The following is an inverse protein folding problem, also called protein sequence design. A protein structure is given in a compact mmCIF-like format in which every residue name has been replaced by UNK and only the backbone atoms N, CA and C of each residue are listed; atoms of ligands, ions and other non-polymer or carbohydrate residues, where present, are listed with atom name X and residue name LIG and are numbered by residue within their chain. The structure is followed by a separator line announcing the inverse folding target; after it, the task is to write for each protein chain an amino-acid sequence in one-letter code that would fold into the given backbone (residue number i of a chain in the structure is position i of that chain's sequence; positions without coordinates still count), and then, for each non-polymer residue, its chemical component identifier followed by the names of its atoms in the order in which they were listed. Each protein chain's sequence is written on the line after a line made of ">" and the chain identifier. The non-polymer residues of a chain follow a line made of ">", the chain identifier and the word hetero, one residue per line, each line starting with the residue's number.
data_IF_961069725708
#
_entry.id   IF_961069725708
#
_cell.length_a   1.000
_cell.length_b   1.000
_cell.length_c   1.000
_cell.angle_alpha   90.00
_cell.angle_beta   90.00
_cell.angle_gamma   90.00
#
_symmetry.space_group_name_H-M   'P 1'
#
loop_
_entity.id
_entity.type
_entity.pdbx_description
1 polymer ?
#
# COMPACT_ATOMS: atom_id res chain seq x y z
N UNK A 1 -11.41 -6.39 -10.48
CA UNK A 1 -11.96 -5.36 -10.30
C UNK A 1 -10.86 -4.48 -10.19
N UNK A 2 -10.91 -3.50 -9.19
CA UNK A 2 -9.74 -2.44 -8.94
C UNK A 2 -10.33 -2.80 -7.54
N UNK A 3 -9.17 -3.01 -6.79
CA UNK A 3 -8.53 -3.02 -5.23
C UNK A 3 -8.11 -1.52 -4.63
N UNK A 4 -7.97 -0.93 -3.51
CA UNK A 4 -7.34 -0.29 -3.25
C UNK A 4 -6.38 -1.02 -1.73
N UNK A 5 -5.71 -0.95 -1.74
CA UNK A 5 -4.68 -2.06 -1.00
C UNK A 5 -4.35 -1.62 0.18
N UNK A 6 -4.63 -2.28 1.83
CA UNK A 6 -3.75 -1.53 2.62
C UNK A 6 -2.51 -1.75 3.01
N UNK A 7 -1.69 -0.80 3.80
CA UNK A 7 -0.08 -1.06 4.28
C UNK A 7 -0.11 -2.26 4.79
N UNK A 8 -0.17 -2.87 5.33
CA UNK A 8 0.03 -4.62 5.97
C UNK A 8 0.06 -5.79 4.51
N UNK A 9 -1.09 -5.39 4.10
CA UNK A 9 -1.59 -6.74 3.10
C UNK A 9 -0.37 -6.48 1.75
N UNK A 10 -0.33 -5.21 1.47
CA UNK A 10 0.77 -4.99 0.10
C UNK A 10 2.65 -5.13 0.74
N UNK A 11 2.76 -4.46 2.05
CA UNK A 11 3.86 -5.12 2.33
C UNK A 11 4.27 -6.73 2.71
N UNK A 12 2.84 -7.12 3.19
CA UNK A 12 3.15 -8.97 3.43
C UNK A 12 3.82 -9.27 1.51
N UNK A 13 2.81 -8.86 0.46
CA UNK A 13 3.06 -9.21 -0.30
C UNK A 13 4.00 -9.33 -1.41
N UNK A 14 5.02 -8.15 -0.65
CA UNK A 14 6.10 -7.97 -1.25
C UNK A 14 7.41 -8.65 -0.23
N UNK A 15 7.04 -9.04 0.77
CA UNK A 15 7.57 -9.72 1.60
C UNK A 15 8.09 -11.36 1.33
N UNK A 16 9.00 -11.86 1.94
CA UNK A 16 9.74 -13.27 1.98
C UNK A 16 9.48 -13.54 2.92
N UNK A 17 9.65 -12.95 3.94
CA UNK A 17 8.27 -13.64 5.43
C UNK A 17 7.25 -13.79 5.27
N UNK A 18 6.47 -14.92 5.31
CA UNK A 18 5.39 -15.30 5.73
C UNK A 18 4.81 -14.57 6.32
N UNK A 19 3.61 -13.82 6.57
CA UNK A 19 2.86 -13.52 7.15
C UNK A 19 1.35 -13.88 7.27
N UNK A 20 1.15 -15.06 8.16
CA UNK A 20 -0.29 -16.00 7.93
C UNK A 20 -1.70 -14.95 8.09
N UNK A 21 -1.66 -14.26 8.81
CA UNK A 21 -2.62 -13.21 8.88
C UNK A 21 -3.09 -12.11 7.71
N UNK A 22 -2.17 -12.11 6.77
CA UNK A 22 -2.18 -11.78 5.60
C UNK A 22 -2.48 -12.73 4.10
N UNK A 23 -2.24 -13.79 4.26
CA UNK A 23 -2.37 -15.18 3.37
C UNK A 23 -3.38 -14.99 2.33
N UNK A 24 -4.63 -14.86 3.24
CA UNK A 24 -5.97 -15.33 2.21
C UNK A 24 -5.98 -13.74 1.46
N UNK A 25 -5.59 -12.74 1.88
CA UNK A 25 -5.86 -10.91 1.49
C UNK A 25 -4.87 -11.12 0.28
N UNK A 26 -3.38 -11.43 0.52
CA UNK A 26 -2.43 -11.14 -0.44
C UNK A 26 -2.81 -11.97 -1.70
N UNK A 27 -3.63 -13.50 -1.45
CA UNK A 27 -4.08 -14.24 -2.91
C UNK A 27 -4.92 -13.91 -3.18
N UNK A 28 -6.25 -12.95 -3.37
CA UNK A 28 -6.51 -12.63 -3.45
C UNK A 28 -6.26 -11.23 -4.73
N UNK A 29 -5.34 -10.87 -4.48
CA UNK A 29 -4.60 -9.95 -5.18
C UNK A 29 -4.36 -9.93 -6.34
N UNK A 30 -3.80 -11.07 -7.22
CA UNK A 30 -3.90 -11.56 -8.36
C UNK A 30 -5.02 -11.58 -9.04
N UNK A 31 -4.84 -11.13 -10.65
CA UNK A 31 -5.99 -10.88 -11.41
C UNK A 31 -6.73 -9.78 -10.74
N UNK A 32 -6.57 -8.85 -10.19
CA UNK A 32 -6.86 -7.67 -9.70
C UNK A 32 -5.96 -6.29 -10.10
N UNK A 33 -6.80 -4.99 -10.67
CA UNK A 33 -5.94 -3.85 -11.12
C UNK A 33 -5.56 -3.23 -9.28
N UNK A 34 -4.39 -3.35 -8.91
CA UNK A 34 -4.00 -2.97 -7.60
C UNK A 34 -3.91 -1.14 -7.17
N UNK A 35 -4.83 -0.36 -6.13
CA UNK A 35 -4.46 0.99 -6.07
C UNK A 35 -4.18 1.05 -4.58
N UNK A 36 -3.27 1.96 -4.70
CA UNK A 36 -2.43 2.75 -3.48
C UNK A 36 -3.30 4.21 -3.04
N UNK A 37 -3.13 4.17 -1.73
CA UNK A 37 -3.99 5.83 -1.06
C UNK A 37 -2.38 5.99 -0.89
N UNK A 38 -2.01 7.64 -0.89
CA UNK A 38 -1.18 8.47 -0.85
C UNK A 38 -0.77 7.85 0.93
N UNK A 39 -1.51 7.71 1.89
CA UNK A 39 -1.00 7.57 3.33
C UNK A 39 -0.33 5.98 3.23
N UNK A 40 -0.92 4.79 2.92
CA UNK A 40 0.19 3.48 2.48
C UNK A 40 1.28 3.60 1.66
N UNK A 41 1.84 4.74 1.00
CA UNK A 41 3.01 4.59 -0.04
C UNK A 41 3.41 5.63 1.15
N UNK A 42 3.42 6.83 1.95
CA UNK A 42 4.44 7.06 2.96
C UNK A 42 4.47 6.27 4.13
N UNK A 43 3.33 5.54 4.74
CA UNK A 43 3.72 4.03 5.64
C UNK A 43 4.94 3.40 4.80
N UNK A 44 4.61 2.91 3.97
CA UNK A 44 5.45 1.81 3.32
C UNK A 44 6.71 2.53 3.26
N UNK A 45 7.14 3.93 2.53
CA UNK A 45 8.09 4.34 3.03
C UNK A 45 9.14 4.43 4.29
N UNK A 46 8.19 4.95 4.99
CA UNK A 46 8.87 5.25 6.89
C UNK A 46 9.08 3.98 7.58
N UNK A 47 8.14 2.85 6.70
CA UNK A 47 8.39 1.65 7.44
C UNK A 47 10.32 1.06 6.76
N UNK A 48 10.15 1.42 5.51
CA UNK A 48 11.69 1.09 4.89
C UNK A 48 13.23 1.93 5.38
N UNK A 49 12.70 3.03 5.76
CA UNK A 49 13.84 4.49 6.61
C UNK A 49 13.43 3.53 8.22
N UNK A 50 12.60 3.00 9.21
CA UNK A 50 12.82 2.97 9.93
C UNK A 50 13.59 1.93 10.23
N UNK A 51 13.29 0.49 9.13
CA UNK A 51 14.05 -0.59 9.59
C UNK A 51 15.46 -0.31 8.81
N UNK A 52 15.77 0.82 8.61
CA UNK A 52 17.09 0.59 7.81
C UNK A 52 17.76 0.04 6.77
N UNK A 53 16.30 0.08 5.70
CA UNK A 53 16.86 -1.03 4.36
C UNK A 53 18.04 -0.12 3.76
N UNK A 54 19.11 -1.53 3.45
CA UNK A 54 19.76 -0.92 1.88
C UNK A 54 19.18 -0.45 1.15
N UNK A 55 19.90 0.43 0.04
CA UNK A 55 19.25 0.85 -1.35
C UNK A 55 18.82 -0.06 -1.87
N UNK A 56 19.05 -1.21 -2.30
CA UNK A 56 18.79 -1.81 -3.38
C UNK A 56 17.04 -2.68 -3.05
N UNK A 57 16.73 -2.59 -1.32
CA UNK A 57 16.14 -3.12 -1.11
C UNK A 57 14.24 -2.22 -0.85
N UNK A 58 15.20 -0.74 -0.77
CA UNK A 58 14.02 0.56 -0.96
C UNK A 58 14.02 0.31 -2.49
N UNK A 59 14.71 0.10 -3.39
CA UNK A 59 14.52 0.59 -5.26
C UNK A 59 13.49 -0.52 -5.20
N UNK A 60 13.27 -1.77 -4.92
CA UNK A 60 12.78 -3.02 -5.43
C UNK A 60 10.72 -2.54 -4.30
N UNK A 61 10.86 -1.51 -3.73
CA UNK A 61 9.58 -1.01 -2.88
C UNK A 61 9.09 0.07 -3.93
N UNK A 62 10.38 1.27 -4.69
CA UNK A 62 9.66 1.88 -5.57
C UNK A 62 9.41 1.57 -6.39
N UNK A 63 9.67 0.56 -6.82
CA UNK A 63 9.53 -0.06 -8.36
C UNK A 63 7.91 -0.99 -8.20
N UNK A 64 7.77 -1.25 -7.52
CA UNK A 64 6.66 -2.00 -6.49
C UNK A 64 5.38 -0.81 -6.74
N UNK A 65 6.04 0.24 -5.76
CA UNK A 65 5.22 1.05 -5.85
C UNK A 65 4.31 1.94 -7.30
N UNK A 66 5.79 2.08 -8.13
CA UNK A 66 5.50 2.98 -9.43
C UNK A 66 4.72 2.23 -10.44
N UNK A 67 5.18 0.54 -10.40
CA UNK A 67 4.56 0.07 -11.28
C UNK A 67 2.83 -0.20 -10.50
N UNK A 68 2.49 0.20 -9.55
CA UNK A 68 1.34 0.81 -8.89
C UNK A 68 0.63 1.59 -9.23
N UNK A 69 -1.09 1.83 -9.29
CA UNK A 69 -1.88 3.07 -9.44
C UNK A 69 -2.04 3.72 -8.09
N UNK A 70 -1.35 4.89 -7.77
CA UNK A 70 -1.82 5.84 -6.73
C UNK A 70 -2.81 6.57 -7.02
N UNK A 71 -3.83 6.36 -5.94
CA UNK A 71 -4.96 7.33 -6.20
C UNK A 71 -4.80 8.94 -5.74
N UNK A 72 -4.84 9.71 -6.81
CA UNK A 72 -5.18 11.22 -6.53
C UNK A 72 -5.70 11.78 -5.48
N UNK A 73 -4.76 12.21 -4.38
CA UNK A 73 -5.47 12.87 -3.53
C UNK A 73 -6.35 13.97 -4.22
N UNK A 74 -7.71 13.84 -4.16
CA UNK A 74 -8.51 14.92 -4.31
C UNK A 74 -9.93 15.44 -3.71
N UNK A 75 -10.02 16.94 -3.95
CA UNK A 75 -10.90 17.93 -2.81
C UNK A 75 -12.32 16.81 -2.63
N UNK A 76 -12.64 15.93 -3.51
CA UNK A 76 -14.11 14.92 -3.40
C UNK A 76 -13.70 13.95 -2.65
N UNK A 77 -12.47 13.25 -2.33
CA UNK A 77 -11.82 12.71 -1.45
C UNK A 77 -11.81 13.30 -0.22
N UNK A 78 -11.42 14.33 0.09
CA UNK A 78 -11.03 15.30 1.19
C UNK A 78 -12.68 15.38 2.01
N UNK A 79 -13.22 16.21 0.95
CA UNK A 79 -14.56 16.00 1.62
C UNK A 79 -15.43 15.18 2.29
N UNK A 80 -15.47 14.05 1.30
CA UNK A 80 -16.07 12.55 1.62
C UNK A 80 -15.21 12.33 3.24
N UNK A 81 -13.94 11.86 3.36
CA UNK A 81 -13.14 11.90 4.59
C UNK A 81 -13.37 12.76 5.96
N UNK A 82 -13.49 13.56 5.11
CA UNK A 82 -14.06 15.02 6.80
C UNK A 82 -15.75 14.25 6.83
N UNK A 83 -16.40 14.07 5.99
CA UNK A 83 -17.86 13.84 6.75
C UNK A 83 -17.94 12.66 7.59
N UNK A 84 -17.22 11.25 6.94
CA UNK A 84 -16.90 10.09 7.92
C UNK A 84 -16.32 10.36 9.57
N UNK A 85 -15.72 11.57 9.76
CA UNK A 85 -14.65 12.04 10.70
C UNK A 85 -15.85 12.88 11.66
N UNK A 86 -16.47 13.37 11.03
CA UNK A 86 -17.79 14.28 11.63
C UNK A 86 -19.01 13.38 12.33
N UNK A 87 -19.18 11.91 12.30
CA UNK A 87 -19.70 10.75 13.14
C UNK A 87 -18.55 10.16 13.87
#
# INVERSE_FOLDING_TARGET
>A
MRLVVDTGVFSAALSRRRRPEFEAMVSRLAGNQLLLVASTVAELRHGALVARWGTARRDRLEEAIATTTVVPVSDALLTRLAGLRAH
#
